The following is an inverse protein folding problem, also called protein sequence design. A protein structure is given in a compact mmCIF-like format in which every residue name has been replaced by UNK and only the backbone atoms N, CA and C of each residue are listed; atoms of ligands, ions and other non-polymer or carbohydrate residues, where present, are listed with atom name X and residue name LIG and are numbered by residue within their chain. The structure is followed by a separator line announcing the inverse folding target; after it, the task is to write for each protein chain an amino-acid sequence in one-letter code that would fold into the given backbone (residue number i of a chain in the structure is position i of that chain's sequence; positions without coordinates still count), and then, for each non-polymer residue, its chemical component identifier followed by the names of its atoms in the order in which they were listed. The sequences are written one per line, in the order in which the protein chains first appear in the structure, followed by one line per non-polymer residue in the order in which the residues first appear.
data_IF_177258592413
#
_entry.id   IF_177258592413
#
_cell.length_a   1.000
_cell.length_b   1.000
_cell.length_c   1.000
_cell.angle_alpha   90.00
_cell.angle_beta   90.00
_cell.angle_gamma   90.00
#
_symmetry.space_group_name_H-M   'P 1'
#
loop_
_entity.id
_entity.type
_entity.pdbx_description
1 polymer ?
#
# COMPACT_ATOMS: atom_id res chain seq x y z
N UNK A 1 11.44 0.83 -4.32
CA UNK A 1 11.22 2.24 -4.24
C UNK A 1 10.97 2.98 -3.18
N UNK A 2 9.89 3.27 -2.54
CA UNK A 2 9.23 3.43 -1.42
C UNK A 2 9.67 3.35 -0.03
N UNK A 3 9.60 1.92 0.04
CA UNK A 3 11.05 1.18 0.85
C UNK A 3 12.55 1.98 0.99
N UNK A 4 12.82 1.72 -0.22
CA UNK A 4 14.19 2.34 -0.59
C UNK A 4 14.59 4.63 -0.23
N UNK A 5 13.49 4.64 -0.48
CA UNK A 5 13.54 6.06 0.00
C UNK A 5 13.31 6.24 1.86
N UNK A 6 12.80 5.48 1.90
CA UNK A 6 12.23 5.63 3.66
C UNK A 6 13.56 5.51 3.87
N UNK A 7 14.48 4.20 3.81
CA UNK A 7 15.86 3.51 4.75
C UNK A 7 16.72 5.01 4.11
N UNK A 8 16.91 5.73 2.55
CA UNK A 8 18.06 6.17 2.77
C UNK A 8 17.32 7.80 3.39
N UNK A 9 16.41 8.14 3.60
CA UNK A 9 16.23 9.16 4.68
C UNK A 9 16.48 8.89 5.95
N UNK A 10 16.66 7.86 6.38
CA UNK A 10 16.97 6.86 7.32
C UNK A 10 15.64 7.21 8.68
N UNK A 11 14.53 6.67 7.93
CA UNK A 11 13.35 7.05 8.38
C UNK A 11 12.69 5.62 8.90
N UNK A 12 12.64 5.27 10.39
CA UNK A 12 11.82 4.18 10.97
C UNK A 12 10.86 3.99 10.58
N UNK A 13 10.25 2.98 9.98
CA UNK A 13 9.10 1.98 9.63
C UNK A 13 8.94 0.78 9.86
N UNK A 14 7.30 0.71 10.14
CA UNK A 14 6.81 -0.96 10.03
C UNK A 14 6.52 -1.31 8.78
N UNK A 15 7.17 -2.32 8.20
CA UNK A 15 6.60 -2.68 7.17
C UNK A 15 5.77 -4.08 7.50
N UNK A 16 4.75 -3.71 6.83
CA UNK A 16 3.48 -4.70 7.22
C UNK A 16 2.77 -5.44 5.76
N UNK A 17 3.32 -6.59 5.54
CA UNK A 17 3.29 -7.20 4.22
C UNK A 17 1.73 -7.70 3.83
N UNK A 18 1.50 -7.33 2.85
CA UNK A 18 -0.29 -7.73 2.33
C UNK A 18 -0.11 -8.81 1.00
N UNK A 19 0.38 -9.96 1.09
CA UNK A 19 0.33 -11.06 0.06
C UNK A 19 -1.05 -11.10 -0.45
N UNK A 20 -0.84 -12.00 -1.58
CA UNK A 20 -2.31 -12.33 -2.11
C UNK A 20 -2.99 -13.53 -1.63
N UNK A 21 -4.35 -13.23 -1.14
CA UNK A 21 -5.04 -13.89 -0.29
C UNK A 21 -5.88 -15.05 -0.80
N UNK A 22 -6.29 -14.75 -2.61
CA UNK A 22 -6.71 -15.98 -2.98
C UNK A 22 -6.74 -16.06 -4.30
N UNK A 23 -7.48 -16.75 -5.50
CA UNK A 23 -6.73 -17.93 -6.32
C UNK A 23 -7.11 -16.66 -7.82
N UNK A 24 -8.07 -15.89 -7.48
CA UNK A 24 -8.28 -14.88 -8.76
C UNK A 24 -7.37 -13.72 -8.41
N UNK A 25 -6.31 -13.45 -7.62
CA UNK A 25 -5.06 -12.46 -7.80
C UNK A 25 -3.99 -13.59 -8.82
N UNK A 26 -4.06 -14.24 -8.63
CA UNK A 26 -2.91 -15.24 -9.59
C UNK A 26 -3.20 -15.25 -11.51
N UNK A 27 -2.72 -15.04 -11.40
CA UNK A 27 -2.76 -14.69 -13.37
C UNK A 27 -2.48 -13.35 -13.91
N UNK A 28 -2.27 -13.57 -15.19
CA UNK A 28 -1.72 -12.32 -16.32
C UNK A 28 -3.28 -11.24 -15.57
N UNK A 29 -2.90 -10.19 -15.75
CA UNK A 29 -3.98 -9.14 -15.46
C UNK A 29 -5.43 -9.21 -16.01
N UNK A 30 -4.97 -9.57 -17.74
CA UNK A 30 -6.28 -9.76 -18.86
C UNK A 30 -6.74 -11.42 -18.28
N UNK A 31 -6.91 -12.48 -17.47
CA UNK A 31 -7.19 -13.10 -17.00
C UNK A 31 -7.35 -13.39 -15.51
N UNK A 32 -7.07 -11.94 -15.26
CA UNK A 32 -8.08 -11.93 -13.56
C UNK A 32 -9.79 -11.96 -13.75
N UNK A 33 -10.38 -12.17 -13.10
CA UNK A 33 -12.03 -12.17 -12.73
C UNK A 33 -12.19 -10.72 -13.09
N UNK A 34 -13.30 -10.46 -14.27
CA UNK A 34 -13.72 -9.43 -14.63
C UNK A 34 -14.60 -8.79 -13.06
N UNK A 35 -15.06 -9.77 -12.02
CA UNK A 35 -15.87 -9.26 -10.96
C UNK A 35 -15.00 -7.97 -10.26
N UNK A 36 -16.55 -7.46 -9.34
CA UNK A 36 -15.76 -6.30 -8.52
C UNK A 36 -14.47 -7.03 -7.19
N UNK A 37 -13.60 -6.57 -6.97
CA UNK A 37 -12.85 -6.90 -5.98
C UNK A 37 -13.00 -7.15 -4.49
N UNK A 38 -13.38 -8.44 -4.02
CA UNK A 38 -13.35 -8.51 -2.95
C UNK A 38 -12.59 -9.38 -1.56
N UNK A 39 -12.07 -8.44 -0.73
CA UNK A 39 -11.29 -9.62 -0.05
C UNK A 39 -12.07 -10.59 0.67
N UNK A 40 -10.83 -11.14 1.12
CA UNK A 40 -11.85 -12.58 1.99
C UNK A 40 -11.19 -12.00 3.80
N UNK A 41 -12.50 -11.99 4.41
CA UNK A 41 -13.11 -11.45 5.29
C UNK A 41 -11.79 -11.86 6.86
N UNK A 42 -11.24 -11.28 7.71
CA UNK A 42 -10.32 -11.18 8.42
C UNK A 42 -9.06 -11.39 8.16
N UNK A 43 -8.97 -10.83 6.71
CA UNK A 43 -7.56 -11.26 6.44
C UNK A 43 -6.93 -9.64 6.47
N UNK A 44 -5.34 -9.50 5.94
CA UNK A 44 -5.06 -8.20 5.97
C UNK A 44 -5.16 -7.23 4.99
N UNK A 45 -5.64 -8.08 3.79
CA UNK A 45 -5.93 -7.32 2.36
C UNK A 45 -7.67 -6.68 3.15
N UNK A 46 -8.90 -6.81 3.47
CA UNK A 46 -9.67 -7.32 4.35
C UNK A 46 -9.75 -5.90 5.07
N UNK A 47 -8.43 -5.95 5.73
CA UNK A 47 -8.45 -4.15 6.65
C UNK A 47 -7.70 -3.70 6.03
N UNK A 48 -6.91 -3.75 4.84
CA UNK A 48 -6.39 -2.41 4.30
C UNK A 48 -7.48 -2.05 3.24
N UNK A 49 -8.37 -2.71 2.86
CA UNK A 49 -9.10 -2.47 1.62
C UNK A 49 -10.49 -1.61 2.37
N UNK A 50 -10.91 -2.37 3.75
CA UNK A 50 -11.91 -1.16 4.56
C UNK A 50 -11.43 0.21 5.46
N UNK A 51 -9.92 0.00 5.13
CA UNK A 51 -9.39 1.55 5.56
C UNK A 51 -9.11 2.37 4.13
N UNK A 52 -9.11 1.73 2.84
CA UNK A 52 -8.75 2.67 1.80
C UNK A 52 -9.52 2.61 0.74
N UNK A 53 -10.35 1.97 0.97
CA UNK A 53 -11.41 1.45 -0.13
C UNK A 53 -10.97 0.77 -1.70
N UNK A 54 -9.87 0.34 -1.50
CA UNK A 54 -8.89 0.23 -2.50
C UNK A 54 -8.05 -0.91 -2.10
N UNK A 55 -7.48 -1.88 -3.33
CA UNK A 55 -6.73 -2.77 -2.74
C UNK A 55 -5.44 -2.73 -3.80
N UNK A 56 -5.13 -1.64 -3.42
CA UNK A 56 -3.66 -1.15 -4.52
C UNK A 56 -2.51 -0.72 -2.82
N UNK A 57 -1.84 -1.13 -3.52
CA UNK A 57 -0.12 -1.07 -2.45
C UNK A 57 0.56 -0.84 -3.16
N UNK A 58 1.64 0.34 -2.70
CA UNK A 58 2.08 0.59 -1.36
C UNK A 58 0.98 1.48 -1.28
N UNK A 59 0.86 1.37 0.29
CA UNK A 59 0.18 2.18 1.25
C UNK A 59 1.04 2.73 2.45
N UNK A 60 0.73 4.01 2.63
CA UNK A 60 1.91 5.06 3.70
C UNK A 60 0.64 5.31 4.79
N UNK A 61 1.07 5.40 5.96
CA UNK A 61 0.42 6.11 6.85
C UNK A 61 1.72 6.63 7.61
N UNK A 62 1.68 8.00 7.60
CA UNK A 62 2.40 8.38 8.70
C UNK A 62 2.23 8.83 9.86
N UNK A 63 2.64 8.97 11.36
CA UNK A 63 2.04 9.25 12.35
C UNK A 63 2.55 10.84 12.94
N UNK A 64 3.23 11.07 11.89
CA UNK A 64 3.91 12.73 12.19
C UNK A 64 2.60 13.59 12.00
N UNK A 65 2.16 13.09 10.87
CA UNK A 65 1.30 14.25 9.97
C UNK A 65 -0.17 13.57 9.97
N UNK A 66 -0.13 12.58 10.31
CA UNK A 66 -1.56 12.10 10.03
C UNK A 66 -1.75 11.71 8.50
N UNK A 67 -0.93 11.90 8.06
CA UNK A 67 -1.55 11.17 6.54
C UNK A 67 -1.64 10.19 6.13
N UNK A 68 -2.34 9.59 5.29
CA UNK A 68 -2.52 8.87 4.71
C UNK A 68 -2.57 8.49 2.98
N UNK A 69 -1.91 7.87 2.12
CA UNK A 69 -1.13 7.66 0.93
C UNK A 69 -0.73 6.64 0.13
N UNK A 70 -2.34 6.58 -1.09
CA UNK A 70 -2.17 5.75 -2.31
C UNK A 70 -1.10 6.10 -2.72
N UNK A 71 -0.65 5.29 -3.88
CA UNK A 71 0.28 5.66 -5.25
C UNK A 71 1.75 5.82 -4.95
N UNK A 72 2.57 5.14 -5.25
CA UNK A 72 3.82 5.21 -4.99
C UNK A 72 4.53 6.30 -5.74
N UNK A 73 4.16 6.81 -6.36
CA UNK A 73 4.54 8.31 -6.79
C UNK A 73 3.79 9.47 -6.02
N UNK A 74 2.86 9.55 -5.42
CA UNK A 74 2.61 10.54 -4.43
C UNK A 74 3.11 10.39 -3.12
N UNK A 75 3.37 8.86 -2.79
CA UNK A 75 4.22 8.70 -1.54
C UNK A 75 5.93 9.26 -1.52
N UNK A 76 6.31 8.89 -2.52
CA UNK A 76 7.43 9.00 -2.73
C UNK A 76 7.72 10.89 -2.91
N UNK A 77 6.95 11.61 -3.70
CA UNK A 77 7.06 13.25 -3.91
C UNK A 77 6.49 13.73 -2.53
N UNK A 78 5.68 13.03 -1.80
CA UNK A 78 5.77 13.51 -0.23
C UNK A 78 6.34 13.45 1.11
N UNK A 79 7.45 12.20 0.61
CA UNK A 79 8.44 11.78 1.30
C UNK A 79 9.43 13.09 1.23
N UNK A 80 9.88 13.23 -0.40
CA UNK A 80 10.61 14.49 -0.73
C UNK A 80 10.19 15.47 0.19
N UNK A 81 8.91 16.14 -0.47
CA UNK A 81 8.81 17.45 0.34
C UNK A 81 8.21 17.40 1.93
N UNK A 82 8.04 16.77 2.36
CA UNK A 82 7.81 16.70 4.30
C UNK A 82 9.55 16.22 4.66
N UNK A 83 10.57 15.38 4.36
CA UNK A 83 11.90 14.91 5.15
C UNK A 83 13.22 15.07 4.96
N UNK A 84 12.83 15.27 3.01
CA UNK A 84 14.60 15.50 2.42
C UNK A 84 15.06 16.45 3.01
N UNK A 85 15.14 17.33 4.22
CA UNK A 85 15.31 18.86 4.17
C UNK A 85 17.15 18.75 5.19
#
# INVERSE_FOLDING_TARGET
LVRERLTELELPYVLHNVAKEQRSEFGRARQRHPAPYTPVPGGKRAAHFARTGHMQVPYLEDPNTGMQILESAAILGYLERTYAT
#
